data_IF_093309756643
#
_entry.id   IF_093309756643
#
_cell.length_a   1.000
_cell.length_b   1.000
_cell.length_c   1.000
_cell.angle_alpha   90.00
_cell.angle_beta   90.00
_cell.angle_gamma   90.00
#
_symmetry.space_group_name_H-M   'P 1'
#
loop_
_entity.id
_entity.type
_entity.pdbx_description
1 polymer ?
#
# COMPACT_ATOMS: atom_id res chain seq x y z
N UNK A 1 -35.45 1.99 -0.62
CA UNK A 1 -34.30 3.35 -1.12
C UNK A 1 -33.70 3.19 -1.02
N UNK A 2 -32.77 3.13 -1.94
CA UNK A 2 -31.72 2.62 -2.06
C UNK A 2 -30.23 3.05 -1.32
N UNK A 3 -29.26 1.83 -1.22
CA UNK A 3 -28.04 1.92 -0.25
C UNK A 3 -27.17 2.89 -1.26
N UNK A 4 -27.25 4.22 -0.90
CA UNK A 4 -25.99 4.78 -2.00
C UNK A 4 -25.72 6.23 -0.93
N UNK A 5 -25.80 6.17 0.64
CA UNK A 5 -25.39 6.74 1.57
C UNK A 5 -24.77 6.64 2.94
N UNK A 6 -24.26 5.22 3.06
CA UNK A 6 -23.33 4.88 3.61
C UNK A 6 -21.63 4.02 3.17
N UNK A 7 -20.72 5.08 2.76
CA UNK A 7 -19.49 5.16 2.60
C UNK A 7 -19.03 5.71 3.93
N UNK A 8 -19.31 6.44 4.96
CA UNK A 8 -19.01 6.90 5.53
C UNK A 8 -18.61 6.28 7.40
N UNK A 9 -19.42 5.13 7.14
CA UNK A 9 -19.28 3.89 7.90
C UNK A 9 -17.69 2.96 7.57
N UNK A 10 -17.31 3.11 6.71
CA UNK A 10 -16.10 2.26 6.08
C UNK A 10 -14.74 2.56 6.15
N UNK A 11 -14.13 1.46 6.90
CA UNK A 11 -12.89 2.05 7.28
C UNK A 11 -12.03 1.81 6.11
N UNK A 12 -11.66 2.10 5.63
CA UNK A 12 -10.84 2.68 4.47
C UNK A 12 -9.41 2.35 5.34
N UNK A 13 -8.89 2.75 6.28
CA UNK A 13 -7.94 2.88 6.76
C UNK A 13 -7.48 1.81 6.61
N UNK A 14 -8.20 0.35 7.16
CA UNK A 14 -7.55 -0.66 6.98
C UNK A 14 -6.55 -1.18 6.12
N UNK A 15 -7.03 -0.80 5.04
CA UNK A 15 -6.24 -1.18 3.56
C UNK A 15 -5.59 0.16 2.71
N UNK A 16 -5.44 1.28 3.32
CA UNK A 16 -4.73 2.26 3.22
C UNK A 16 -3.58 1.89 2.94
N UNK A 17 -2.24 0.75 3.55
CA UNK A 17 -0.86 0.36 3.07
C UNK A 17 -0.76 -0.07 1.92
N UNK A 18 -2.39 -1.79 1.44
CA UNK A 18 -1.99 -1.94 0.52
C UNK A 18 -2.65 -1.11 -0.98
N UNK A 19 -3.56 0.03 -0.52
CA UNK A 19 -3.76 0.93 -1.65
C UNK A 19 -2.90 2.12 -1.85
N UNK A 20 -1.65 2.08 -1.10
CA UNK A 20 -0.41 2.58 -1.42
C UNK A 20 0.27 1.69 -2.33
N UNK A 21 0.78 0.17 -2.22
CA UNK A 21 1.36 -0.35 -2.70
C UNK A 21 1.21 -0.29 -4.21
N UNK A 22 -0.76 -0.49 -4.69
CA UNK A 22 -0.95 -0.73 -5.30
C UNK A 22 -1.20 0.84 -6.32
N UNK A 23 -0.57 1.27 -5.58
CA UNK A 23 -0.23 2.78 -6.63
C UNK A 23 0.95 3.13 -7.13
N UNK A 24 1.46 3.11 -5.91
CA UNK A 24 2.90 2.86 -6.39
C UNK A 24 3.59 1.77 -7.66
N UNK A 25 2.55 0.75 -7.34
CA UNK A 25 3.15 -0.49 -8.69
C UNK A 25 2.65 0.09 -9.97
N UNK A 26 1.48 0.69 -9.85
CA UNK A 26 0.84 1.05 -10.95
C UNK A 26 1.77 2.61 -11.49
N UNK A 27 1.92 3.36 -10.64
CA UNK A 27 2.80 4.18 -11.40
C UNK A 27 4.28 3.70 -11.82
N UNK A 28 5.21 2.68 -10.98
CA UNK A 28 6.18 1.82 -11.99
C UNK A 28 6.03 1.12 -13.15
N UNK A 29 4.80 0.54 -13.34
CA UNK A 29 4.49 0.02 -14.44
C UNK A 29 4.16 1.06 -15.75
N UNK A 30 3.44 2.15 -15.31
CA UNK A 30 3.12 2.99 -16.26
C UNK A 30 4.57 3.64 -16.55
N UNK A 31 5.55 4.01 -15.84
CA UNK A 31 6.70 4.58 -16.04
C UNK A 31 7.51 3.45 -16.97
N UNK A 32 7.66 2.15 -16.17
CA UNK A 32 8.23 0.85 -17.39
C UNK A 32 7.78 1.22 -18.50
N UNK A 33 6.52 1.31 -18.88
CA UNK A 33 5.64 0.75 -19.83
C UNK A 33 6.30 2.27 -21.15
N UNK A 34 6.42 3.67 -20.80
CA UNK A 34 7.14 4.23 -21.21
C UNK A 34 8.70 5.12 -21.18
N UNK A 35 9.25 4.14 -20.20
CA UNK A 35 10.86 3.41 -20.73
C UNK A 35 11.25 2.85 -21.53
N UNK A 36 11.46 3.04 -23.01
CA UNK A 36 12.57 2.50 -24.10
C UNK A 36 13.71 1.98 -23.58
N UNK A 37 14.08 0.67 -23.73
CA UNK A 37 15.43 0.35 -23.19
C UNK A 37 16.80 0.51 -23.52
N UNK A 38 16.41 1.84 -24.27
CA UNK A 38 18.00 2.86 -24.23
C UNK A 38 18.01 3.94 -22.99
N UNK A 39 17.01 4.30 -22.13
CA UNK A 39 17.22 4.81 -21.37
C UNK A 39 17.45 4.10 -20.00
N UNK A 40 19.21 4.11 -19.42
CA UNK A 40 19.52 3.47 -18.43
C UNK A 40 19.49 3.86 -17.52
N UNK A 41 19.56 5.06 -17.56
CA UNK A 41 19.33 6.26 -16.51
C UNK A 41 17.73 6.00 -15.93
N UNK A 42 16.94 6.47 -16.24
CA UNK A 42 15.16 5.76 -15.60
C UNK A 42 15.23 4.78 -15.73
N UNK A 43 15.34 3.70 -16.13
CA UNK A 43 15.44 2.16 -15.06
C UNK A 43 16.37 1.98 -13.88
N UNK A 44 17.58 3.00 -13.65
CA UNK A 44 18.05 2.81 -12.64
C UNK A 44 17.09 3.53 -11.64
N UNK A 45 16.04 4.50 -11.94
CA UNK A 45 15.47 4.96 -10.83
C UNK A 45 14.17 4.71 -10.45
N UNK A 46 13.79 3.53 -11.46
CA UNK A 46 12.53 2.66 -11.10
C UNK A 46 12.54 2.04 -10.02
N UNK A 47 13.31 1.38 -9.55
CA UNK A 47 13.47 0.87 -7.99
C UNK A 47 13.55 1.54 -6.88
N UNK A 48 14.09 2.73 -6.89
CA UNK A 48 14.12 3.80 -6.09
C UNK A 48 12.50 4.76 -5.92
N UNK A 49 11.85 4.35 -6.80
CA UNK A 49 10.22 5.05 -6.85
C UNK A 49 9.51 3.78 -6.21
N UNK A 50 9.98 2.10 -6.55
CA UNK A 50 9.02 1.27 -5.84
C UNK A 50 9.47 1.25 -4.19
N UNK A 51 10.62 1.46 -3.91
CA UNK A 51 11.76 1.75 -2.55
C UNK A 51 10.77 2.66 -2.03
N UNK A 52 10.63 3.57 -2.48
CA UNK A 52 9.60 4.65 -1.43
C UNK A 52 7.95 4.77 -1.46
N UNK A 53 7.84 3.99 -1.96
CA UNK A 53 6.19 3.14 -1.77
C UNK A 53 6.09 2.03 -0.82
N UNK A 54 7.24 1.16 -0.38
CA UNK A 54 7.84 0.15 0.45
C UNK A 54 7.42 0.79 1.97
N UNK A 55 8.59 2.35 1.97
CA UNK A 55 8.56 3.28 2.88
C UNK A 55 7.54 3.70 3.57
N UNK A 56 6.67 4.31 2.38
CA UNK A 56 5.43 5.16 2.33
C UNK A 56 4.24 3.91 3.16
N UNK A 57 4.78 2.71 2.96
CA UNK A 57 3.35 1.77 3.30
C UNK A 57 3.88 1.34 5.02
N UNK A 58 5.27 1.21 4.92
CA UNK A 58 5.54 0.96 6.38
C UNK A 58 5.31 2.28 6.99
N UNK A 59 5.55 3.31 6.59
CA UNK A 59 5.20 4.14 7.72
C UNK A 59 3.75 4.15 8.18
N UNK A 60 2.85 3.87 7.16
CA UNK A 60 0.84 3.76 7.52
C UNK A 60 1.24 2.71 8.40
N UNK A 61 1.55 1.42 8.30
CA UNK A 61 1.16 0.38 9.22
C UNK A 61 1.89 0.59 10.94
N UNK A 62 3.20 2.14 10.69
CA UNK A 62 3.22 2.76 12.20
C UNK A 62 2.45 3.46 12.88
N UNK A 63 1.37 3.89 11.78
CA UNK A 63 0.90 4.92 12.33
C UNK A 63 -0.36 4.54 12.71
N UNK A 64 -1.31 3.61 11.90
CA UNK A 64 -2.38 2.49 12.35
C UNK A 64 -1.98 1.77 13.45
N UNK A 65 -1.08 1.54 13.64
CA UNK A 65 -0.54 0.42 15.20
C UNK A 65 -1.33 0.74 16.17
N UNK A 66 -1.84 2.61 16.19
CA UNK A 66 -2.26 3.38 17.36
C UNK A 66 -3.97 3.38 17.51
N UNK A 67 -4.33 2.94 16.04
CA UNK A 67 -5.77 3.10 16.09
C UNK A 67 -6.65 1.68 15.61
N UNK A 68 -5.88 0.49 16.58
CA UNK A 68 -6.23 -0.53 16.26
C UNK A 68 -7.38 -0.60 17.48
N UNK A 69 -8.24 -1.66 17.50
CA UNK A 69 -8.49 -2.55 16.17
C UNK A 69 -9.39 -2.12 15.35
N UNK A 70 -9.25 -2.52 13.82
CA UNK A 70 -9.96 -2.10 12.99
C UNK A 70 -10.73 -2.89 11.94
N UNK A 71 -11.82 -3.09 11.72
CA UNK A 71 -12.23 -3.46 10.78
C UNK A 71 -12.85 -3.09 9.56
N UNK A 72 -12.91 -3.69 8.49
CA UNK A 72 -13.40 -3.25 7.50
C UNK A 72 -14.80 -4.27 6.83
N UNK A 73 -15.94 -3.72 7.56
CA UNK A 73 -17.40 -4.34 7.11
C UNK A 73 -17.53 -5.96 7.41
N UNK A 74 -16.57 -6.53 8.01
CA UNK A 74 -16.73 -7.81 8.39
C UNK A 74 -16.20 -8.56 7.33
N UNK A 75 -15.28 -8.13 6.56
CA UNK A 75 -14.65 -8.62 5.44
C UNK A 75 -12.83 -9.06 5.28
N UNK A 76 -12.64 -8.26 5.90
CA UNK A 76 -10.96 -8.06 6.20
C UNK A 76 -10.87 -7.33 7.89
N UNK A 77 -10.01 -8.00 8.60
CA UNK A 77 -9.63 -7.45 10.40
C UNK A 77 -8.27 -6.81 10.17
N UNK A 78 -8.22 -5.83 10.65
CA UNK A 78 -7.01 -5.26 11.19
C UNK A 78 -6.54 -5.30 12.69
N UNK A 79 -5.68 -6.51 12.76
CA UNK A 79 -5.43 -6.80 14.46
C UNK A 79 -4.08 -6.96 14.44
N UNK A 80 -3.39 -7.18 15.70
CA UNK A 80 -1.96 -6.85 15.57
C UNK A 80 -1.30 -8.21 14.99
N UNK A 81 -1.26 -9.08 14.77
CA UNK A 81 -1.21 -10.29 14.10
C UNK A 81 -0.99 -9.84 12.86
N UNK A 82 -1.99 -9.67 12.25
CA UNK A 82 -2.16 -9.43 10.27
C UNK A 82 -1.50 -7.96 9.83
N UNK A 83 -1.49 -7.28 10.94
CA UNK A 83 -0.20 -5.69 10.93
C UNK A 83 1.10 -6.59 10.97
N UNK A 84 1.39 -7.40 11.95
CA UNK A 84 2.76 -8.02 11.91
C UNK A 84 3.36 -8.64 10.96
N UNK A 85 2.50 -9.66 10.39
CA UNK A 85 2.57 -9.95 8.97
C UNK A 85 2.53 -9.09 7.71
N UNK A 86 1.89 -8.51 7.72
CA UNK A 86 2.06 -7.36 6.77
C UNK A 86 3.48 -6.21 6.95
N UNK A 87 3.94 -6.34 8.11
CA UNK A 87 5.32 -5.68 8.28
C UNK A 87 6.44 -6.12 7.27
N UNK A 88 6.42 -7.43 8.06
CA UNK A 88 7.56 -8.61 7.47
C UNK A 88 7.47 -8.86 6.39
N UNK A 89 5.81 -8.77 5.71
CA UNK A 89 6.02 -8.85 3.75
C UNK A 89 6.59 -7.82 3.58
N UNK A 90 6.09 -6.45 3.98
CA UNK A 90 7.05 -5.42 3.29
C UNK A 90 8.66 -5.13 3.57
N UNK A 91 8.99 -5.15 4.83
CA UNK A 91 10.29 -5.83 4.59
C UNK A 91 11.10 -6.64 3.93
N UNK A 92 10.59 -7.93 3.92
CA UNK A 92 10.51 -8.89 3.01
C UNK A 92 10.83 -7.69 1.14
N UNK A 93 9.90 -7.43 1.41
CA UNK A 93 9.81 -6.16 0.01
C UNK A 93 10.72 -5.30 -0.36
N UNK A 94 11.32 -5.07 0.39
CA UNK A 94 12.28 -3.79 0.52
C UNK A 94 14.06 -4.66 0.29
N UNK A 95 14.18 -5.97 1.04
CA UNK A 95 15.30 -6.50 0.66
C UNK A 95 15.98 -6.62 -0.64
#
# INVERSE_FOLDING_TARGET
MPVIANLTDTNITVLLPELILVVFAMLVMLIDMFTSERQSDVRALLPWVALVGVLAAVHRCTVIWHDMPLSFQGAAALDSFALGVKLVVLIAAGL
#
